data_IF_322403170458
#
_entry.id   IF_322403170458
#
_cell.length_a   1.000
_cell.length_b   1.000
_cell.length_c   1.000
_cell.angle_alpha   90.00
_cell.angle_beta   90.00
_cell.angle_gamma   90.00
#
_symmetry.space_group_name_H-M   'P 1'
#
loop_
_entity.id
_entity.type
_entity.pdbx_description
1 polymer ?
#
# COMPACT_ATOMS: atom_id res chain seq x y z
N UNK A 1 1.37 -37.38 -16.16
CA UNK A 1 1.20 -36.43 -14.68
C UNK A 1 1.73 -36.69 -13.86
N UNK A 2 2.42 -35.92 -12.85
CA UNK A 2 3.18 -36.56 -11.76
C UNK A 2 2.62 -36.07 -10.88
N UNK A 3 3.26 -37.04 -9.67
CA UNK A 3 2.54 -37.68 -8.04
C UNK A 3 1.92 -36.51 -7.58
N UNK A 4 2.79 -35.17 -7.70
CA UNK A 4 2.10 -34.15 -6.94
C UNK A 4 1.35 -32.93 -7.31
N UNK A 5 1.21 -33.28 -8.55
CA UNK A 5 -0.65 -32.78 -9.12
C UNK A 5 -1.69 -33.65 -8.64
N UNK A 6 -1.34 -35.06 -8.59
CA UNK A 6 -2.22 -36.03 -8.02
C UNK A 6 -2.91 -35.56 -6.39
N UNK A 7 -1.34 -35.17 -5.75
CA UNK A 7 -2.02 -35.13 -4.36
C UNK A 7 -2.32 -34.14 -4.00
N UNK A 8 -1.78 -32.91 -5.25
CA UNK A 8 -2.67 -31.62 -4.56
C UNK A 8 -4.08 -31.52 -5.29
N UNK A 9 -4.83 -32.21 -6.26
CA UNK A 9 -6.33 -32.51 -6.81
C UNK A 9 -6.73 -33.55 -5.26
N UNK A 10 -6.50 -34.19 -4.58
CA UNK A 10 -7.07 -35.43 -4.14
C UNK A 10 -7.24 -34.27 -2.44
N UNK A 11 -6.34 -33.29 -2.09
CA UNK A 11 -5.91 -32.48 -0.98
C UNK A 11 -7.26 -31.53 -1.30
N UNK A 12 -7.57 -31.05 -2.45
CA UNK A 12 -8.52 -29.73 -2.81
C UNK A 12 -9.68 -30.61 -2.45
N UNK A 13 -10.00 -32.01 -3.15
CA UNK A 13 -11.59 -32.39 -2.87
C UNK A 13 -11.73 -32.81 -1.61
N UNK A 14 -10.75 -32.94 -0.48
CA UNK A 14 -10.69 -33.19 0.98
C UNK A 14 -11.21 -31.94 1.76
N UNK A 15 -10.84 -30.78 0.88
CA UNK A 15 -11.11 -29.64 1.81
C UNK A 15 -12.44 -29.04 1.19
N UNK A 16 -12.99 -29.67 0.08
CA UNK A 16 -13.94 -28.90 -0.85
C UNK A 16 -15.17 -29.92 0.29
N UNK A 17 -14.97 -31.12 0.58
CA UNK A 17 -15.99 -31.95 1.38
C UNK A 17 -16.04 -30.99 2.78
N UNK A 18 -15.53 -30.35 3.21
CA UNK A 18 -14.82 -29.79 4.80
C UNK A 18 -16.23 -28.57 4.94
N UNK A 19 -15.94 -27.68 3.49
CA UNK A 19 -17.39 -26.76 3.14
C UNK A 19 -18.64 -27.52 3.46
N UNK A 20 -18.80 -28.11 3.06
CA UNK A 20 -20.05 -29.51 3.26
C UNK A 20 -20.42 -30.12 4.71
N UNK A 21 -19.29 -30.07 5.19
CA UNK A 21 -19.88 -30.88 6.62
C UNK A 21 -20.05 -30.20 7.75
N UNK A 22 -19.48 -28.83 7.65
CA UNK A 22 -19.47 -27.40 9.10
C UNK A 22 -20.46 -27.30 9.32
N UNK A 23 -22.04 -27.45 9.34
CA UNK A 23 -23.04 -26.59 9.58
C UNK A 23 -23.05 -26.23 11.10
N UNK A 24 -22.08 -27.71 11.45
CA UNK A 24 -22.62 -27.39 13.74
C UNK A 24 -21.49 -27.35 14.63
N UNK A 25 -20.14 -26.71 13.81
CA UNK A 25 -19.10 -27.11 14.69
C UNK A 25 -18.53 -26.22 15.78
N UNK A 26 -18.53 -26.37 17.25
CA UNK A 26 -18.52 -25.37 17.98
C UNK A 26 -17.13 -24.47 17.20
N UNK A 27 -17.22 -23.36 16.81
CA UNK A 27 -15.89 -23.16 16.32
C UNK A 27 -15.19 -21.36 16.89
N UNK A 28 -14.17 -21.37 17.17
CA UNK A 28 -13.35 -20.29 17.76
C UNK A 28 -13.60 -19.29 17.16
N UNK A 29 -14.14 -19.04 16.21
CA UNK A 29 -14.02 -17.34 15.42
C UNK A 29 -15.43 -17.52 14.93
N UNK A 30 -16.35 -18.50 15.50
CA UNK A 30 -18.13 -18.40 15.54
C UNK A 30 -18.83 -16.70 15.54
N UNK A 31 -18.37 -16.12 17.11
CA UNK A 31 -18.39 -15.00 17.25
C UNK A 31 -17.73 -14.01 16.08
N UNK A 32 -16.70 -13.91 15.57
CA UNK A 32 -16.43 -13.25 14.40
C UNK A 32 -16.73 -13.64 13.05
N UNK A 33 -17.26 -14.63 13.13
CA UNK A 33 -17.75 -14.87 11.48
C UNK A 33 -19.57 -14.75 11.65
N UNK A 34 -19.83 -14.18 12.58
CA UNK A 34 -21.61 -14.76 12.77
C UNK A 34 -21.90 -13.35 11.91
N UNK A 35 -21.30 -12.47 11.73
CA UNK A 35 -22.21 -11.59 10.42
C UNK A 35 -22.06 -11.56 9.58
N UNK A 36 -21.00 -12.35 9.02
CA UNK A 36 -20.84 -13.16 7.86
C UNK A 36 -21.47 -14.41 7.48
N UNK A 37 -22.05 -15.20 8.16
CA UNK A 37 -23.44 -16.12 8.33
C UNK A 37 -24.19 -15.41 7.67
N UNK A 38 -25.25 -14.41 8.58
CA UNK A 38 -25.87 -13.97 8.01
C UNK A 38 -26.44 -13.21 6.55
N UNK A 39 -24.85 -12.74 6.01
CA UNK A 39 -24.63 -12.23 4.55
C UNK A 39 -24.65 -12.87 3.84
N UNK A 40 -23.73 -13.67 4.17
CA UNK A 40 -23.12 -14.67 2.78
C UNK A 40 -22.91 -16.35 3.36
N UNK A 41 -23.95 -17.14 3.98
CA UNK A 41 -23.58 -18.37 4.06
C UNK A 41 -22.74 -19.55 3.17
N UNK A 42 -22.71 -19.03 2.16
CA UNK A 42 -21.45 -19.92 1.47
C UNK A 42 -20.02 -19.29 2.02
N UNK A 43 -19.70 -17.98 1.93
CA UNK A 43 -18.39 -17.53 2.55
C UNK A 43 -18.66 -17.63 3.93
N UNK A 44 -19.28 -17.87 4.28
CA UNK A 44 -18.91 -18.62 5.75
C UNK A 44 -18.79 -19.40 5.82
N UNK A 45 -19.44 -20.49 5.40
CA UNK A 45 -19.15 -21.95 4.89
C UNK A 45 -17.14 -22.07 4.71
N UNK A 46 -17.06 -21.65 3.35
CA UNK A 46 -15.43 -21.05 2.92
C UNK A 46 -14.32 -21.17 4.39
N UNK A 47 -15.18 -19.91 5.34
CA UNK A 47 -14.37 -19.61 6.45
C UNK A 47 -13.93 -20.68 7.42
N UNK A 48 -15.20 -21.31 7.61
CA UNK A 48 -15.50 -22.38 8.42
C UNK A 48 -14.42 -23.54 7.86
N UNK A 49 -14.42 -23.97 6.69
CA UNK A 49 -13.66 -24.77 6.74
C UNK A 49 -11.88 -24.46 5.99
N UNK A 50 -11.35 -22.72 5.65
CA UNK A 50 -10.15 -22.96 5.68
C UNK A 50 -9.60 -22.81 7.33
N UNK A 51 -10.20 -22.86 8.84
CA UNK A 51 -9.51 -22.63 9.28
C UNK A 51 -9.64 -24.33 10.09
N UNK A 52 -10.30 -24.85 9.80
CA UNK A 52 -10.22 -26.86 10.18
C UNK A 52 -9.10 -27.02 9.47
N UNK A 53 -9.22 -26.70 7.94
CA UNK A 53 -8.24 -27.05 7.11
C UNK A 53 -6.74 -26.55 7.37
N UNK A 54 -6.64 -25.23 7.82
CA UNK A 54 -5.50 -24.79 8.23
C UNK A 54 -5.04 -25.33 9.63
N UNK A 55 -5.49 -26.03 10.29
CA UNK A 55 -4.95 -26.78 11.52
C UNK A 55 -4.82 -28.09 10.86
N UNK A 56 -5.89 -28.96 10.18
CA UNK A 56 -4.91 -30.19 9.52
C UNK A 56 -4.27 -30.04 8.73
N UNK A 57 -3.85 -29.00 7.88
CA UNK A 57 -3.04 -28.98 7.30
C UNK A 57 -1.46 -28.57 7.64
N UNK A 58 -1.48 -28.12 9.02
CA UNK A 58 -0.32 -28.00 9.82
C UNK A 58 -0.01 -29.10 10.34
N UNK A 59 -1.12 -30.27 10.96
CA UNK A 59 -0.51 -31.22 11.45
C UNK A 59 0.21 -32.23 10.07
N UNK A 60 -0.01 -31.80 8.93
CA UNK A 60 0.67 -32.72 7.93
C UNK A 60 2.22 -32.06 7.44
N UNK A 61 2.58 -30.79 7.82
CA UNK A 61 3.29 -30.13 7.13
C UNK A 61 4.68 -30.75 6.84
N UNK A 62 5.33 -31.86 7.91
CA UNK A 62 6.49 -32.82 8.08
C UNK A 62 6.24 -33.61 7.10
N UNK A 63 5.40 -34.37 6.45
CA UNK A 63 4.85 -35.32 5.42
C UNK A 63 4.58 -34.51 4.46
N UNK A 64 3.93 -33.75 3.86
CA UNK A 64 3.76 -32.91 2.80
C UNK A 64 4.43 -31.82 2.86
N UNK A 65 5.57 -31.63 2.20
CA UNK A 65 6.37 -30.23 2.50
C UNK A 65 5.94 -28.88 1.60
N UNK A 66 4.60 -29.21 0.48
CA UNK A 66 3.88 -28.44 -0.03
C UNK A 66 2.61 -27.61 0.55
N UNK A 67 2.24 -27.95 1.67
CA UNK A 67 0.45 -28.22 1.97
C UNK A 67 0.31 -26.88 2.20
N UNK A 68 0.98 -25.68 3.17
CA UNK A 68 1.43 -24.78 3.15
C UNK A 68 0.78 -23.36 1.73
N UNK A 69 1.37 -24.11 0.72
CA UNK A 69 0.79 -23.25 -0.67
C UNK A 69 0.23 -23.89 -1.77
N UNK A 70 -0.22 -25.08 -0.96
CA UNK A 70 -1.55 -25.87 -1.60
C UNK A 70 -2.45 -25.07 -0.75
N UNK A 71 -2.55 -25.24 0.37
CA UNK A 71 -3.83 -23.97 1.20
C UNK A 71 -3.78 -22.43 0.54
N UNK A 72 -2.94 -22.61 0.63
CA UNK A 72 -2.94 -20.31 -0.43
C UNK A 72 -3.70 -20.91 -1.46
N UNK A 73 -3.30 -21.29 -2.68
CA UNK A 73 -3.66 -22.04 -4.08
C UNK A 73 -4.98 -22.85 -4.08
N UNK A 74 -5.46 -23.06 -3.05
CA UNK A 74 -7.00 -23.51 -2.30
C UNK A 74 -7.84 -22.38 -2.42
N UNK A 75 -7.02 -22.07 -1.48
CA UNK A 75 -8.56 -20.53 -1.00
C UNK A 75 -8.40 -19.49 -2.35
N UNK A 76 -7.10 -19.05 -2.81
CA UNK A 76 -7.02 -18.37 -4.08
C UNK A 76 -8.28 -18.69 -5.48
N UNK A 77 -8.16 -20.04 -5.32
CA UNK A 77 -9.63 -20.93 -6.29
C UNK A 77 -10.73 -20.31 -5.71
N UNK A 78 -10.96 -20.50 -4.79
CA UNK A 78 -12.35 -20.14 -3.86
C UNK A 78 -12.57 -18.97 -3.96
N UNK A 79 -11.65 -17.99 -3.75
CA UNK A 79 -11.80 -16.39 -3.66
C UNK A 79 -12.07 -16.15 -5.20
N UNK A 80 -11.71 -16.23 -6.14
CA UNK A 80 -11.84 -15.91 -7.72
C UNK A 80 -13.03 -16.96 -7.73
N UNK A 81 -13.21 -17.67 -7.40
CA UNK A 81 -14.95 -18.24 -8.10
C UNK A 81 -15.76 -17.70 -7.02
N UNK A 82 -15.81 -16.87 -6.13
CA UNK A 82 -17.20 -16.76 -5.35
C UNK A 82 -17.32 -14.70 -5.28
N UNK A 83 -15.96 -14.85 -5.69
CA UNK A 83 -16.29 -13.35 -5.92
C UNK A 83 -16.40 -12.45 -7.68
N UNK A 84 -16.58 -13.68 -8.68
CA UNK A 84 -16.28 -13.44 -9.76
C UNK A 84 -15.37 -13.01 -10.12
N UNK A 85 -14.11 -13.46 -9.96
CA UNK A 85 -12.59 -12.62 -10.26
C UNK A 85 -12.46 -11.46 -10.09
N UNK A 86 -12.79 -11.05 -8.78
CA UNK A 86 -12.71 -9.35 -8.66
C UNK A 86 -14.17 -9.04 -8.69
N UNK A 87 -14.82 -9.23 -9.64
CA UNK A 87 -16.45 -8.55 -10.40
C UNK A 87 -17.22 -8.10 -9.42
N UNK A 88 -17.49 -9.09 -8.31
CA UNK A 88 -18.60 -9.00 -7.04
C UNK A 88 -18.13 -8.11 -6.31
N UNK A 89 -18.61 -6.98 -6.03
CA UNK A 89 -18.29 -5.56 -5.14
C UNK A 89 -18.38 -6.27 -3.56
N UNK A 90 -19.43 -6.76 -3.80
CA UNK A 90 -20.00 -7.28 -1.93
C UNK A 90 -19.21 -7.90 -1.46
N UNK A 91 -18.97 -9.50 -1.96
CA UNK A 91 -18.43 -10.80 -2.04
C UNK A 91 -16.88 -10.43 -2.05
N UNK A 92 -16.47 -9.56 -2.99
CA UNK A 92 -15.01 -9.11 -2.37
C UNK A 92 -14.67 -8.36 -1.35
N UNK A 93 -15.78 -7.36 -0.34
CA UNK A 93 -15.48 -7.12 0.71
C UNK A 93 -15.81 -7.37 1.56
N UNK A 94 -16.83 -8.63 1.59
CA UNK A 94 -16.83 -9.43 2.65
C UNK A 94 -15.43 -10.51 2.99
N UNK A 95 -15.10 -10.97 1.45
CA UNK A 95 -14.22 -12.10 1.49
C UNK A 95 -12.64 -11.03 2.14
N UNK A 96 -12.19 -9.77 1.94
CA UNK A 96 -11.30 -9.12 2.81
C UNK A 96 -11.53 -8.80 4.20
N UNK A 97 -12.82 -8.61 4.76
CA UNK A 97 -13.21 -8.02 5.83
C UNK A 97 -13.33 -9.50 6.63
N UNK A 98 -13.38 -10.64 6.69
CA UNK A 98 -13.87 -12.17 7.18
C UNK A 98 -12.87 -12.73 6.78
N UNK A 99 -12.74 -13.11 5.32
CA UNK A 99 -11.44 -14.82 5.34
C UNK A 99 -10.13 -14.25 5.24
N UNK A 100 -9.73 -13.04 4.42
CA UNK A 100 -8.46 -12.98 4.77
C UNK A 100 -8.31 -12.29 6.41
N UNK A 101 -8.65 -11.53 7.11
CA UNK A 101 -8.69 -11.61 8.41
C UNK A 101 -8.99 -12.54 9.42
N UNK A 102 -9.30 -13.45 8.90
CA UNK A 102 -9.50 -15.24 9.66
C UNK A 102 -7.60 -15.46 9.20
N UNK A 103 -7.30 -15.64 7.67
CA UNK A 103 -5.64 -16.30 7.96
C UNK A 103 -5.33 -15.33 9.07
N UNK A 104 -5.10 -14.32 8.73
CA UNK A 104 -4.60 -13.29 9.75
C UNK A 104 -3.93 -13.70 10.95
N UNK A 105 -5.25 -14.00 11.39
CA UNK A 105 -5.55 -14.16 13.20
C UNK A 105 -5.08 -15.53 13.40
N UNK A 106 -5.43 -16.96 11.99
CA UNK A 106 -4.96 -18.04 11.96
C UNK A 106 -3.11 -18.17 12.38
N UNK A 107 -2.32 -17.45 10.83
CA UNK A 107 -0.98 -17.12 11.01
C UNK A 107 -0.56 -16.97 12.67
N UNK A 108 -1.59 -15.92 13.14
CA UNK A 108 -0.81 -15.06 14.51
C UNK A 108 -0.98 -16.01 16.20
N UNK A 109 -1.66 -17.31 15.47
CA UNK A 109 -1.93 -18.37 16.66
C UNK A 109 -0.37 -18.97 17.09
N UNK A 110 -0.28 -18.47 18.08
CA UNK A 110 1.63 -18.76 18.54
C UNK A 110 1.73 -20.33 18.87
N UNK A 111 0.91 -21.31 19.33
CA UNK A 111 0.47 -23.05 19.08
C UNK A 111 1.28 -23.10 17.61
N UNK A 112 1.23 -22.88 16.81
CA UNK A 112 1.19 -23.02 15.30
C UNK A 112 2.81 -21.99 14.68
N UNK A 113 3.62 -21.60 15.31
CA UNK A 113 4.71 -21.23 15.15
C UNK A 113 4.51 -20.35 14.07
N UNK A 114 3.41 -19.40 13.75
CA UNK A 114 3.40 -18.72 12.10
C UNK A 114 3.54 -19.54 10.75
N UNK A 115 3.40 -20.97 11.13
CA UNK A 115 3.81 -21.36 10.13
C UNK A 115 3.14 -21.29 8.65
N UNK A 116 2.10 -20.93 8.10
CA UNK A 116 1.65 -20.67 6.98
C UNK A 116 1.16 -18.96 6.73
N UNK A 117 2.17 -18.18 5.76
CA UNK A 117 1.63 -16.92 5.91
C UNK A 117 0.96 -16.76 5.06
N UNK A 118 -0.24 -15.99 4.42
CA UNK A 118 -1.01 -15.77 3.68
C UNK A 118 0.01 -15.19 1.99
N UNK A 119 0.16 -15.54 0.97
CA UNK A 119 0.26 -15.06 -0.25
C UNK A 119 -0.21 -14.11 -1.32
N UNK A 120 -0.46 -13.00 -1.49
CA UNK A 120 -1.61 -12.65 -1.86
C UNK A 120 -1.33 -12.72 -3.47
N UNK A 121 -2.02 -12.98 -4.32
CA UNK A 121 -1.03 -13.18 -5.40
C UNK A 121 -1.11 -11.27 -6.08
N UNK A 122 -0.09 -11.31 -6.99
CA UNK A 122 0.34 -9.61 -7.52
C UNK A 122 -0.59 -9.10 -7.89
N UNK A 123 -1.32 -8.06 -7.41
CA UNK A 123 -2.27 -7.45 -8.56
C UNK A 123 -1.44 -6.45 -9.04
N UNK A 124 -2.15 -6.84 -10.60
CA UNK A 124 -1.94 -6.15 -11.99
C UNK A 124 -1.87 -4.49 -11.45
N UNK A 125 -2.62 -4.10 -10.55
CA UNK A 125 -3.37 -2.67 -9.87
C UNK A 125 -1.59 -1.85 -9.53
N UNK A 126 -0.82 -3.02 -8.77
CA UNK A 126 0.59 -2.71 -7.74
C UNK A 126 1.22 -2.04 -8.71
N UNK A 127 1.54 -2.95 -10.05
CA UNK A 127 2.42 -2.01 -11.20
C UNK A 127 1.72 -0.74 -11.70
N UNK A 128 0.53 -0.65 -11.76
CA UNK A 128 0.16 0.63 -11.89
C UNK A 128 -0.20 1.49 -11.52
N UNK A 129 0.02 1.83 -10.11
CA UNK A 129 0.03 2.49 -9.47
C UNK A 129 1.92 3.07 -9.27
N UNK A 130 2.34 1.64 -9.26
CA UNK A 130 3.98 2.18 -8.98
C UNK A 130 4.62 3.01 -9.86
N UNK A 131 4.08 2.91 -11.20
CA UNK A 131 4.33 3.38 -12.78
C UNK A 131 3.64 4.66 -12.43
N UNK A 132 2.87 5.17 -11.77
CA UNK A 132 1.95 6.50 -12.24
C UNK A 132 2.95 7.57 -10.76
N UNK A 133 3.19 7.03 -10.03
CA UNK A 133 4.61 7.86 -8.89
C UNK A 133 5.67 8.28 -9.59
N UNK A 134 6.30 7.52 -10.71
CA UNK A 134 7.48 7.40 -11.05
C UNK A 134 7.62 8.90 -12.34
N UNK A 135 6.47 8.75 -12.59
CA UNK A 135 5.78 10.15 -13.92
C UNK A 135 5.97 11.16 -13.13
N UNK A 136 5.49 11.04 -12.29
CA UNK A 136 4.56 12.74 -11.75
C UNK A 136 6.16 13.21 -10.80
N UNK A 137 7.22 12.35 -10.09
CA UNK A 137 8.43 12.49 -9.87
C UNK A 137 9.37 12.91 -11.04
N UNK A 138 8.84 12.77 -12.14
CA UNK A 138 10.08 13.08 -13.09
C UNK A 138 9.88 14.28 -13.84
N UNK A 139 8.21 14.53 -13.86
CA UNK A 139 7.91 15.79 -14.69
C UNK A 139 8.26 17.01 -13.22
N UNK A 140 8.36 16.60 -11.99
CA UNK A 140 8.40 17.77 -11.21
C UNK A 140 9.40 18.03 -10.77
N UNK A 141 10.83 17.22 -10.93
CA UNK A 141 11.64 17.66 -11.19
C UNK A 141 12.72 18.03 -12.51
N UNK A 142 11.70 17.73 -13.60
CA UNK A 142 12.03 18.62 -14.66
C UNK A 142 11.65 19.98 -14.84
N UNK A 143 10.75 20.42 -14.07
CA UNK A 143 9.54 22.04 -13.69
C UNK A 143 10.48 22.69 -12.55
N UNK A 144 10.83 21.84 -11.98
CA UNK A 144 11.89 22.52 -10.68
C UNK A 144 13.41 22.92 -11.61
N UNK A 145 14.26 21.86 -12.20
CA UNK A 145 15.37 22.55 -12.70
C UNK A 145 14.88 23.47 -13.76
N UNK A 146 14.15 23.55 -14.74
CA UNK A 146 13.56 24.57 -15.55
C UNK A 146 13.37 26.00 -14.52
N UNK A 147 12.78 25.83 -13.63
CA UNK A 147 12.36 27.13 -12.73
C UNK A 147 13.67 27.74 -12.37
N UNK A 148 14.44 27.18 -11.67
CA UNK A 148 16.09 27.31 -11.30
C UNK A 148 16.64 28.00 -12.31
N UNK A 149 16.39 27.48 -12.94
CA UNK A 149 17.81 27.96 -14.20
C UNK A 149 16.94 29.27 -14.98
N UNK A 150 15.66 29.40 -14.81
CA UNK A 150 15.04 30.56 -15.35
C UNK A 150 15.31 32.02 -14.71
N UNK A 151 15.15 31.33 -13.21
CA UNK A 151 15.47 32.76 -12.11
C UNK A 151 17.00 33.21 -11.97
N UNK A 152 17.70 31.68 -12.14
CA UNK A 152 19.21 32.33 -12.02
C UNK A 152 19.97 33.27 -13.20
N UNK A 153 18.96 32.90 -14.39
CA UNK A 153 19.14 33.97 -15.72
C UNK A 153 18.89 35.11 -15.69
N UNK A 154 17.20 35.30 -14.84
CA UNK A 154 17.11 36.55 -14.77
C UNK A 154 17.73 37.58 -13.55
N UNK A 155 18.43 36.91 -12.83
CA UNK A 155 18.92 37.57 -11.49
C UNK A 155 20.62 37.92 -12.45
N UNK A 156 21.07 37.29 -12.87
CA UNK A 156 22.56 36.97 -13.53
C UNK A 156 22.32 38.47 -14.93
N UNK A 157 20.97 38.40 -15.36
CA UNK A 157 21.03 39.42 -16.44
C UNK A 157 20.89 40.76 -15.81
N UNK A 158 20.03 40.80 -14.65
CA UNK A 158 19.63 41.87 -14.02
C UNK A 158 21.13 42.82 -12.60
N UNK A 159 22.21 41.84 -12.96
CA UNK A 159 23.27 41.89 -12.36
C UNK A 159 24.32 42.48 -13.49
N UNK A 160 24.52 41.76 -14.62
CA UNK A 160 25.01 42.44 -15.84
C UNK A 160 24.88 43.99 -16.07
N UNK A 161 23.20 43.98 -16.21
CA UNK A 161 22.43 45.46 -16.07
C UNK A 161 23.03 46.67 -15.58
N UNK A 162 22.79 46.17 -14.15
CA UNK A 162 23.51 46.52 -13.33
C UNK A 162 25.10 47.48 -13.09
N UNK A 163 25.43 46.25 -13.41
CA UNK A 163 27.34 46.27 -13.28
C UNK A 163 27.59 47.12 -14.63
N UNK A 164 26.77 46.81 -16.25
CA UNK A 164 26.98 48.12 -16.99
C UNK A 164 27.03 48.97 -16.93
N UNK A 165 25.51 49.58 -16.05
CA UNK A 165 25.05 50.72 -15.71
C UNK A 165 25.82 51.96 -14.96
N UNK A 166 26.43 50.93 -14.37
CA UNK A 166 27.27 51.14 -12.79
C UNK A 166 29.00 52.05 -13.68
N UNK A 167 29.59 51.10 -14.83
CA UNK A 167 30.47 51.30 -15.74
C UNK A 167 30.35 52.34 -16.62
N UNK A 168 29.01 52.79 -16.78
CA UNK A 168 28.63 53.53 -17.98
C UNK A 168 28.10 54.94 -17.08
N UNK A 169 27.96 55.13 -15.79
CA UNK A 169 27.73 56.55 -15.09
C UNK A 169 29.07 56.91 -14.82
N UNK A 170 30.20 56.42 -14.72
CA UNK A 170 31.55 56.66 -14.03
C UNK A 170 32.42 57.69 -15.41
N UNK A 171 31.60 57.96 -16.39
CA UNK A 171 32.81 58.49 -17.61
C UNK A 171 31.62 59.47 -17.88
N UNK A 172 31.74 60.95 -16.90
CA UNK A 172 31.07 62.34 -16.88
C UNK A 172 31.23 63.05 -15.66
N UNK A 173 31.97 64.20 -14.90
CA UNK A 173 31.94 65.39 -14.72
C UNK A 173 31.57 65.52 -13.58
N UNK A 174 32.49 66.61 -13.03
CA UNK A 174 32.78 66.63 -11.45
C UNK A 174 32.20 67.57 -10.32
N UNK A 175 32.63 67.14 -9.30
CA UNK A 175 33.37 68.31 -8.06
C UNK A 175 32.51 69.29 -7.24
N UNK A 176 31.77 68.99 -6.35
CA UNK A 176 31.92 70.07 -5.30
C UNK A 176 31.77 69.71 -4.04
N UNK A 177 32.21 69.50 -3.33
CA UNK A 177 31.97 69.10 -1.63
C UNK A 177 30.11 69.89 -0.91
N UNK A 178 30.14 69.80 0.26
CA UNK A 178 30.80 69.02 1.18
C UNK A 178 29.89 68.39 2.14
N UNK A 179 30.11 67.64 2.86
CA UNK A 179 29.86 67.11 4.24
C UNK A 179 28.12 67.81 5.09
N UNK A 180 27.15 66.83 5.65
CA UNK A 180 27.10 66.49 7.10
C UNK A 180 26.15 65.62 7.68
N UNK A 181 26.77 64.83 8.22
CA UNK A 181 26.15 63.79 9.17
C UNK A 181 25.03 64.18 9.99
N UNK A 182 23.52 63.57 9.83
CA UNK A 182 23.46 62.59 10.95
C UNK A 182 22.29 61.65 11.27
N UNK A 183 22.96 60.52 11.75
CA UNK A 183 21.75 59.39 11.59
C UNK A 183 20.35 59.72 12.59
N UNK A 184 19.58 59.59 11.81
CA UNK A 184 17.99 59.17 13.09
C UNK A 184 17.04 57.75 12.43
N UNK A 185 17.58 56.65 13.95
CA UNK A 185 16.68 55.83 13.15
C UNK A 185 15.30 56.17 14.58
N UNK A 186 14.28 55.71 14.05
CA UNK A 186 13.29 56.01 14.54
C UNK A 186 12.71 55.05 15.59
N UNK A 187 12.38 54.92 16.47
CA UNK A 187 12.29 53.71 17.53
C UNK A 187 10.74 54.14 18.22
N UNK A 188 9.85 53.43 18.06
CA UNK A 188 8.15 53.79 18.20
C UNK A 188 8.27 52.26 19.33
N UNK A 189 7.64 52.92 20.45
CA UNK A 189 7.10 52.32 21.54
C UNK A 189 5.80 52.69 21.92
N UNK A 190 4.71 51.54 21.66
CA UNK A 190 3.37 51.73 22.22
C UNK A 190 2.88 51.72 23.71
N UNK A 191 2.12 52.01 24.78
CA UNK A 191 1.76 52.10 25.98
C UNK A 191 0.30 52.11 25.99
N UNK A 192 -0.05 50.70 26.09
CA UNK A 192 -1.59 50.19 26.37
C UNK A 192 -1.86 51.20 27.81
N UNK A 193 -3.13 51.30 28.24
CA UNK A 193 -3.78 52.03 29.32
C UNK A 193 -4.37 50.73 30.23
#
# INVERSE_FOLDING_TARGET
MTTEQSNKHVLFDKWDKEIKANEDNYFTYKQFLKDLKDQNNNLYNIACALAENYKSAHLMKDSEANICVFLNEWLDNKRRINTENGQNYENNQLWENYIEELWIQLEKETDRNYWCKRIFPSSPISNALATSFTVVLSIYSTIRSWLHTHINNKILLKQKLCDNLSNGFLRTFPEYGDSHERNKKINLSYSSR
#
